data_IF_174281059577
#
_entry.id   IF_174281059577
#
_cell.length_a   1.000
_cell.length_b   1.000
_cell.length_c   1.000
_cell.angle_alpha   90.00
_cell.angle_beta   90.00
_cell.angle_gamma   90.00
#
_symmetry.space_group_name_H-M   'P 1'
#
loop_
_entity.id
_entity.type
_entity.pdbx_description
1 polymer ?
#
# COMPACT_ATOMS: atom_id res chain seq x y z
N UNK A 1 -79.71 45.03 33.74
CA UNK A 1 -80.10 44.17 34.90
C UNK A 1 -79.23 43.11 34.17
N UNK A 2 -77.92 43.00 34.91
CA UNK A 2 -77.04 41.72 35.67
C UNK A 2 -77.55 40.61 35.44
N UNK A 3 -76.27 40.15 34.80
CA UNK A 3 -75.91 38.86 35.93
C UNK A 3 -74.19 38.26 35.91
N UNK A 4 -73.82 38.71 36.19
CA UNK A 4 -72.45 37.82 36.39
C UNK A 4 -71.96 37.06 36.63
N UNK A 5 -70.70 36.26 35.64
CA UNK A 5 -71.12 34.47 36.00
C UNK A 5 -69.15 34.52 35.58
N UNK A 6 -68.72 34.72 36.56
CA UNK A 6 -67.29 34.46 37.22
C UNK A 6 -66.81 32.72 36.58
N UNK A 7 -66.22 32.80 35.34
CA UNK A 7 -65.95 31.42 35.24
C UNK A 7 -64.05 31.17 35.08
N UNK A 8 -63.64 30.81 36.46
CA UNK A 8 -62.07 29.92 36.96
C UNK A 8 -61.82 29.09 35.49
N UNK A 9 -60.37 29.78 35.09
CA UNK A 9 -59.76 29.24 34.25
C UNK A 9 -58.54 28.32 35.01
N UNK A 10 -58.69 27.60 35.52
CA UNK A 10 -57.57 26.49 35.68
C UNK A 10 -56.85 26.10 34.48
N UNK A 11 -55.42 26.80 34.74
CA UNK A 11 -54.56 26.45 33.86
C UNK A 11 -53.51 25.45 34.52
N UNK A 12 -53.88 24.50 33.51
CA UNK A 12 -53.25 22.95 33.62
C UNK A 12 -52.15 23.61 32.44
N UNK A 13 -50.67 23.50 33.50
CA UNK A 13 -49.43 23.87 32.61
C UNK A 13 -48.72 21.82 32.43
N UNK A 14 -49.44 22.02 30.91
CA UNK A 14 -48.62 20.63 30.59
C UNK A 14 -46.97 21.08 30.33
N UNK A 15 -46.55 20.66 30.76
CA UNK A 15 -44.63 20.05 31.37
C UNK A 15 -44.67 19.12 29.51
N UNK A 16 -44.17 20.25 28.74
CA UNK A 16 -43.92 19.25 27.20
C UNK A 16 -42.40 19.44 27.96
N UNK A 17 -41.96 17.49 28.27
CA UNK A 17 -40.52 17.11 27.90
C UNK A 17 -40.05 17.42 26.78
N UNK A 18 -38.89 18.72 27.31
CA UNK A 18 -37.82 18.36 25.76
C UNK A 18 -36.85 17.10 25.94
N UNK A 19 -37.51 16.11 25.21
CA UNK A 19 -36.60 15.42 24.72
C UNK A 19 -35.23 15.60 24.43
N UNK A 20 -33.82 15.67 24.66
CA UNK A 20 -32.99 16.02 23.96
C UNK A 20 -32.41 14.80 23.13
N UNK A 21 -32.81 15.16 22.01
CA UNK A 21 -31.85 13.85 21.12
C UNK A 21 -31.01 14.32 21.15
N UNK A 22 -30.16 12.80 21.57
CA UNK A 22 -28.50 12.90 21.43
C UNK A 22 -28.13 13.00 20.13
N UNK A 23 -26.91 14.41 19.99
CA UNK A 23 -26.40 13.76 19.24
C UNK A 23 -25.71 12.50 18.76
N UNK A 24 -25.63 12.14 17.63
CA UNK A 24 -25.00 10.62 17.88
C UNK A 24 -23.83 11.03 17.16
N UNK A 25 -22.96 11.57 18.04
CA UNK A 25 -20.94 11.62 17.58
C UNK A 25 -21.10 10.84 16.47
N UNK A 26 -20.88 11.82 15.43
CA UNK A 26 -20.36 11.13 13.87
C UNK A 26 -19.00 10.26 14.46
N UNK A 27 -19.00 9.34 14.56
CA UNK A 27 -17.96 8.83 15.06
C UNK A 27 -16.90 8.75 13.38
N UNK A 28 -15.85 9.83 14.11
CA UNK A 28 -14.79 9.79 13.08
C UNK A 28 -13.78 8.63 12.74
N UNK A 29 -14.65 7.95 12.01
CA UNK A 29 -14.39 6.46 11.26
C UNK A 29 -12.37 7.12 10.68
N UNK A 30 -11.79 6.61 11.62
CA UNK A 30 -10.29 6.95 11.65
C UNK A 30 -10.09 6.16 9.94
N UNK A 31 -9.67 8.20 8.95
CA UNK A 31 -9.36 7.06 7.72
C UNK A 31 -8.45 6.20 7.94
N UNK A 32 -8.77 5.06 7.23
CA UNK A 32 -8.10 3.75 7.08
C UNK A 32 -6.59 3.74 6.39
N UNK A 33 -5.93 4.10 6.83
CA UNK A 33 -4.66 4.45 6.30
C UNK A 33 -4.18 3.64 4.59
N UNK A 34 -3.65 3.90 3.56
CA UNK A 34 -4.03 3.31 2.77
C UNK A 34 -2.88 2.05 2.99
N UNK A 35 -3.50 0.79 2.55
CA UNK A 35 -2.20 -0.60 2.98
C UNK A 35 -1.19 -0.36 1.53
N UNK A 36 -0.05 -0.31 2.33
CA UNK A 36 1.37 -0.20 1.57
C UNK A 36 1.42 -1.40 0.14
N UNK A 37 1.77 -1.19 -0.32
CA UNK A 37 2.63 -2.18 -1.33
C UNK A 37 3.59 -2.81 -1.50
N UNK A 38 4.10 -4.36 -1.24
CA UNK A 38 5.02 -4.53 -1.46
C UNK A 38 4.65 -5.42 -2.80
N UNK A 39 5.99 -5.12 -3.47
CA UNK A 39 6.75 -5.33 -5.46
C UNK A 39 7.63 -6.30 -5.15
N UNK A 40 7.60 -7.43 -4.99
CA UNK A 40 9.01 -8.43 -5.55
C UNK A 40 9.34 -8.98 -6.35
N UNK A 41 10.37 -8.73 -7.08
CA UNK A 41 10.78 -9.13 -7.95
C UNK A 41 12.06 -10.51 -8.38
N UNK A 42 11.72 -11.31 -9.09
CA UNK A 42 12.85 -12.83 -8.91
C UNK A 42 13.17 -12.56 -9.97
N UNK A 43 14.52 -12.64 -10.91
CA UNK A 43 14.96 -12.75 -11.87
C UNK A 43 15.24 -13.97 -12.01
N UNK A 44 15.58 -14.90 -13.33
CA UNK A 44 16.71 -16.38 -13.61
C UNK A 44 16.78 -15.25 -14.51
N UNK A 45 18.70 -15.33 -14.79
CA UNK A 45 19.18 -15.11 -16.28
C UNK A 45 19.16 -16.45 -17.01
N UNK A 46 19.77 -15.61 -18.55
CA UNK A 46 20.32 -16.92 -19.23
C UNK A 46 21.38 -17.33 -19.06
N UNK A 47 22.38 -16.64 -18.26
CA UNK A 47 23.81 -16.84 -18.27
C UNK A 47 23.70 -16.07 -16.78
N UNK A 48 24.03 -16.62 -15.86
CA UNK A 48 24.28 -16.62 -14.16
C UNK A 48 25.43 -16.37 -13.81
N UNK A 49 26.27 -15.86 -14.44
CA UNK A 49 27.40 -15.49 -13.69
C UNK A 49 27.65 -14.58 -12.95
N UNK A 50 28.37 -14.28 -12.52
CA UNK A 50 28.80 -13.44 -10.75
C UNK A 50 28.72 -11.88 -11.85
N UNK A 51 29.66 -11.65 -13.14
CA UNK A 51 29.21 -10.51 -13.55
C UNK A 51 27.48 -10.12 -14.07
N UNK A 52 27.32 -11.23 -14.65
CA UNK A 52 25.71 -10.83 -14.89
C UNK A 52 24.93 -10.89 -13.92
N UNK A 53 25.10 -11.27 -12.63
CA UNK A 53 24.24 -11.04 -11.40
C UNK A 53 24.40 -9.62 -10.68
N UNK A 54 26.14 -9.22 -10.74
CA UNK A 54 26.47 -8.13 -10.01
C UNK A 54 25.58 -7.10 -11.33
N UNK A 55 25.86 -7.18 -12.31
CA UNK A 55 25.70 -6.36 -13.27
C UNK A 55 23.90 -5.83 -13.40
N UNK A 56 23.20 -6.76 -12.97
CA UNK A 56 21.75 -6.52 -12.72
C UNK A 56 21.05 -5.85 -11.09
N UNK A 57 22.05 -6.33 -10.15
CA UNK A 57 21.53 -5.58 -8.97
C UNK A 57 22.32 -4.17 -8.97
N UNK A 58 23.16 -4.06 -9.36
CA UNK A 58 23.64 -2.76 -9.70
C UNK A 58 22.68 -1.80 -11.03
N UNK A 59 22.04 -2.35 -11.71
CA UNK A 59 20.93 -1.68 -12.33
C UNK A 59 19.69 -1.29 -11.91
N UNK A 60 19.24 -2.52 -10.58
CA UNK A 60 18.48 -2.11 -9.75
C UNK A 60 18.77 -1.20 -8.94
N UNK A 61 20.07 -1.02 -8.49
CA UNK A 61 20.18 0.39 -7.66
C UNK A 61 20.41 1.94 -8.26
N UNK A 62 20.65 1.79 -9.80
CA UNK A 62 20.57 2.86 -10.43
C UNK A 62 19.26 3.34 -10.63
N UNK A 63 18.45 2.29 -11.47
CA UNK A 63 17.36 3.45 -11.92
C UNK A 63 16.32 2.46 -11.19
N UNK A 64 16.29 1.77 -10.01
CA UNK A 64 14.56 1.37 -9.64
C UNK A 64 14.43 1.86 -7.96
N UNK A 65 16.05 2.54 -7.42
CA UNK A 65 16.08 2.72 -6.52
C UNK A 65 15.64 4.38 -6.35
N UNK A 66 14.60 4.87 -5.63
CA UNK A 66 14.12 6.19 -4.72
C UNK A 66 13.46 6.86 -5.46
N UNK A 67 11.99 5.92 -5.90
CA UNK A 67 11.23 6.70 -6.68
C UNK A 67 10.21 6.67 -5.87
N UNK A 68 9.41 8.40 -6.47
CA UNK A 68 8.47 8.52 -4.99
C UNK A 68 7.13 8.11 -4.20
N UNK A 69 7.09 7.60 -3.48
CA UNK A 69 6.67 6.90 -2.29
C UNK A 69 7.11 5.94 -2.24
N UNK A 70 8.38 5.16 -2.71
CA UNK A 70 8.64 4.40 -2.21
C UNK A 70 9.30 4.16 -0.62
N UNK A 71 9.35 3.33 0.17
CA UNK A 71 9.00 3.12 1.74
C UNK A 71 10.26 2.36 1.83
N UNK A 72 10.86 1.24 0.92
CA UNK A 72 12.04 0.60 1.07
C UNK A 72 11.87 -0.01 -0.15
N UNK A 73 13.46 0.16 -0.21
CA UNK A 73 13.90 -0.63 -1.45
C UNK A 73 15.49 -1.57 -1.02
N UNK A 74 15.35 -2.93 -2.11
CA UNK A 74 16.59 -3.94 -1.84
C UNK A 74 16.97 -4.55 -2.95
N UNK A 75 18.03 -5.20 -3.35
CA UNK A 75 18.55 -5.61 -4.04
C UNK A 75 19.46 -6.61 -4.20
N UNK A 76 19.92 -8.26 -4.47
CA UNK A 76 20.59 -8.57 -4.25
C UNK A 76 20.66 -10.16 -5.19
N UNK A 77 21.48 -11.00 -4.36
CA UNK A 77 21.62 -12.33 -5.32
C UNK A 77 20.80 -13.46 -4.26
N UNK A 78 20.20 -14.40 -4.93
CA UNK A 78 20.46 -15.54 -4.41
C UNK A 78 21.68 -16.07 -3.14
N UNK A 79 20.93 -16.39 -1.93
CA UNK A 79 21.46 -16.61 -0.61
C UNK A 79 21.25 -18.29 -1.02
N UNK A 80 22.64 -18.85 -1.80
CA UNK A 80 22.66 -20.21 -2.24
C UNK A 80 23.05 -21.29 -1.25
N UNK A 81 23.32 -20.56 -0.11
CA UNK A 81 23.58 -21.37 0.82
C UNK A 81 22.39 -21.95 2.28
N UNK A 82 21.31 -21.04 1.55
CA UNK A 82 19.93 -21.59 2.75
C UNK A 82 19.20 -22.33 1.89
N UNK A 83 19.25 -23.44 2.05
CA UNK A 83 19.08 -25.18 1.51
C UNK A 83 18.09 -25.75 2.12
N UNK A 84 17.29 -24.79 3.05
CA UNK A 84 15.78 -25.29 3.13
C UNK A 84 14.52 -26.39 2.59
N UNK A 85 14.04 -27.30 2.74
CA UNK A 85 13.01 -27.57 1.62
C UNK A 85 12.21 -26.96 0.83
N UNK A 86 11.65 -25.73 1.91
CA UNK A 86 10.44 -24.35 1.48
C UNK A 86 11.17 -23.76 1.04
N UNK A 87 12.78 -23.23 0.48
CA UNK A 87 13.45 -22.56 0.23
C UNK A 87 13.19 -22.97 -1.32
N UNK A 88 12.45 -21.59 -2.19
CA UNK A 88 12.60 -21.45 -3.74
C UNK A 88 14.02 -20.62 -4.44
N UNK A 89 14.46 -21.78 -4.61
CA UNK A 89 16.11 -21.66 -5.25
C UNK A 89 15.86 -21.09 -7.09
N UNK A 90 14.89 -21.08 -7.45
CA UNK A 90 14.78 -20.93 -9.39
C UNK A 90 14.69 -19.75 -9.65
N UNK A 91 15.67 -18.57 -9.20
CA UNK A 91 16.29 -17.37 -9.14
C UNK A 91 17.67 -17.12 -8.98
N UNK A 92 18.09 -15.41 -9.55
CA UNK A 92 19.39 -15.18 -9.72
C UNK A 92 19.54 -13.81 -8.94
N UNK A 93 18.72 -12.92 -8.77
CA UNK A 93 18.45 -11.78 -8.40
C UNK A 93 17.06 -11.67 -8.22
N UNK A 94 17.07 -10.97 -6.77
CA UNK A 94 15.87 -10.39 -6.23
C UNK A 94 15.61 -8.96 -6.26
N UNK A 95 14.79 -8.54 -6.38
CA UNK A 95 14.51 -7.43 -5.76
C UNK A 95 13.39 -6.97 -5.07
N UNK A 96 13.33 -6.26 -4.12
CA UNK A 96 11.72 -5.69 -3.35
C UNK A 96 12.29 -4.39 -2.47
N UNK A 97 10.99 -3.61 -3.55
CA UNK A 97 10.35 -2.25 -3.29
C UNK A 97 9.09 -1.98 -2.21
N UNK A 98 9.05 -1.78 -1.35
CA UNK A 98 7.56 -1.40 -0.82
C UNK A 98 7.34 -0.03 -1.12
N UNK A 99 6.28 0.05 -1.32
CA UNK A 99 5.34 1.64 -1.67
C UNK A 99 4.48 1.88 -0.60
N UNK A 100 4.53 3.46 -0.46
CA UNK A 100 3.66 3.81 0.79
C UNK A 100 1.92 3.52 0.85
N UNK A 101 1.63 2.99 -1.09
CA UNK A 101 0.36 3.11 -1.52
C UNK A 101 0.42 2.36 -2.69
N UNK A 102 -0.81 1.87 -3.25
CA UNK A 102 -0.88 1.37 -4.72
C UNK A 102 -0.84 2.34 -5.39
N UNK A 103 -1.23 3.83 -5.39
CA UNK A 103 -1.28 5.03 -6.90
C UNK A 103 0.68 5.11 -6.68
N UNK A 104 1.28 5.01 -5.72
CA UNK A 104 3.30 5.13 -5.59
C UNK A 104 3.46 4.36 -6.52
N UNK A 105 2.86 2.81 -6.70
CA UNK A 105 3.34 1.75 -7.43
C UNK A 105 3.00 2.18 -8.95
N UNK A 106 2.09 2.20 -8.61
CA UNK A 106 1.10 2.27 -10.51
C UNK A 106 1.91 3.19 -11.18
N UNK A 107 2.34 4.61 -10.23
CA UNK A 107 3.12 5.60 -10.67
C UNK A 107 4.86 5.19 -11.58
N UNK A 108 5.38 4.22 -10.41
CA UNK A 108 6.12 3.71 -10.40
C UNK A 108 6.39 2.80 -12.05
N UNK A 109 5.63 1.63 -12.37
CA UNK A 109 5.31 0.89 -13.22
C UNK A 109 5.62 2.24 -14.44
N UNK A 110 4.90 3.10 -14.50
CA UNK A 110 5.30 3.97 -15.62
C UNK A 110 6.11 4.90 -15.90
N UNK A 111 7.20 4.81 -14.98
CA UNK A 111 8.33 6.06 -14.93
C UNK A 111 9.17 5.48 -15.74
N UNK A 112 9.46 6.71 -16.53
CA UNK A 112 10.97 6.58 -17.71
C UNK A 112 11.66 6.15 -16.86
N UNK A 113 12.67 5.98 -16.10
CA UNK A 113 13.47 5.39 -15.22
C UNK A 113 12.91 3.90 -14.97
N UNK A 114 12.04 3.63 -14.41
CA UNK A 114 11.30 1.86 -14.48
C UNK A 114 11.48 1.54 -16.28
N UNK A 115 11.17 2.17 -16.94
CA UNK A 115 11.07 1.77 -18.38
C UNK A 115 12.50 1.55 -19.20
N UNK A 116 13.34 2.24 -18.88
CA UNK A 116 14.83 2.31 -19.28
C UNK A 116 15.67 1.00 -18.64
N UNK A 117 15.52 0.96 -17.13
CA UNK A 117 15.64 -0.33 -16.98
C UNK A 117 15.15 -1.61 -17.48
N UNK A 118 13.71 -2.17 -17.88
CA UNK A 118 13.47 -2.86 -18.42
C UNK A 118 14.39 -2.93 -19.89
N UNK A 119 14.23 -2.01 -20.82
CA UNK A 119 14.82 -1.88 -22.15
C UNK A 119 16.24 -2.18 -22.15
N UNK A 120 16.77 -1.82 -20.71
CA UNK A 120 18.32 -2.16 -21.24
C UNK A 120 19.19 -3.84 -20.03
N UNK A 121 17.60 -4.17 -19.86
CA UNK A 121 18.29 -5.39 -19.46
C UNK A 121 17.57 -6.35 -19.70
N UNK A 122 16.70 -6.26 -20.01
CA UNK A 122 15.71 -7.28 -20.54
C UNK A 122 16.10 -8.97 -21.90
N UNK A 123 17.15 -8.33 -21.72
CA UNK A 123 17.93 -9.00 -22.69
C UNK A 123 19.10 -9.91 -21.82
N UNK A 124 19.19 -9.64 -20.71
CA UNK A 124 19.70 -11.17 -19.95
C UNK A 124 18.89 -11.75 -18.64
N UNK A 125 17.65 -11.63 -19.17
CA UNK A 125 16.49 -12.20 -18.65
C UNK A 125 16.36 -13.49 -19.11
N UNK A 126 16.14 -14.95 -18.49
CA UNK A 126 15.30 -15.85 -18.92
C UNK A 126 14.11 -15.61 -18.48
N UNK A 127 14.19 -15.45 -17.58
CA UNK A 127 12.61 -15.43 -16.78
C UNK A 127 12.07 -14.11 -15.81
N UNK A 128 11.21 -13.71 -15.28
CA UNK A 128 10.54 -12.66 -14.50
C UNK A 128 9.61 -13.07 -13.75
N UNK A 129 10.06 -13.43 -12.30
CA UNK A 129 8.07 -13.48 -11.63
C UNK A 129 8.34 -13.10 -10.81
N UNK A 130 6.69 -11.83 -10.71
CA UNK A 130 5.95 -10.53 -10.14
C UNK A 130 5.56 -11.31 -8.68
N UNK A 131 5.71 -10.45 -7.66
CA UNK A 131 4.79 -11.03 -5.98
C UNK A 131 4.07 -9.00 -5.58
N UNK A 132 3.06 -9.15 -6.14
CA UNK A 132 2.59 -7.47 -5.55
C UNK A 132 1.58 -8.04 -4.16
N UNK A 133 1.96 -7.83 -3.27
CA UNK A 133 0.61 -7.80 -1.71
C UNK A 133 0.92 -6.71 -0.99
N UNK A 134 -0.60 -6.72 -0.63
CA UNK A 134 -0.72 -5.54 -0.01
C UNK A 134 -0.42 -5.63 1.73
N UNK A 135 0.54 -4.57 2.22
CA UNK A 135 1.25 -4.90 3.54
C UNK A 135 0.90 -4.12 4.74
N UNK A 136 0.97 -4.50 5.86
CA UNK A 136 0.83 -3.19 7.13
C UNK A 136 1.80 -2.87 7.63
N UNK A 137 2.57 -2.26 8.49
CA UNK A 137 3.63 -1.85 9.21
C UNK A 137 2.82 -2.66 10.73
#
# INVERSE_FOLDING_TARGET
MRFRILCAMVFFCLAIGMNKVGLIGKSDAAADKPLMVSHDVFFSLKDATAENKKTLVEACHKYLKGHPGEAFFSAGVLAEDLKRPVNDLNFDVALHIVFNDKASQDKYQDAPRHLEFIEKNKSLWKSVRVFDSYVSK
#
